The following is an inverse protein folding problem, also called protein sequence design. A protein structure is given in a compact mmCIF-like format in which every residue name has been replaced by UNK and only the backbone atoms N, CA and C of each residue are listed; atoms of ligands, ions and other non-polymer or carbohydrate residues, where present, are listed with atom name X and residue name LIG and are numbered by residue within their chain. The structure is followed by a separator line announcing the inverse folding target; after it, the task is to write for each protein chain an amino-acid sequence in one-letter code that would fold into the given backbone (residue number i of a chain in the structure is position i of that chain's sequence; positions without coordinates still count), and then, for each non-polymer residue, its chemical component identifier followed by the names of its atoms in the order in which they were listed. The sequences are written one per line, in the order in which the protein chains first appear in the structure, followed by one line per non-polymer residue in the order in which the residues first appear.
data_IF_969902357186
#
_entry.id   IF_969902357186
#
_cell.length_a   1.000
_cell.length_b   1.000
_cell.length_c   1.000
_cell.angle_alpha   90.00
_cell.angle_beta   90.00
_cell.angle_gamma   90.00
#
_symmetry.space_group_name_H-M   'P 1'
#
loop_
_entity.id
_entity.type
_entity.pdbx_description
1 polymer ?
#
# COMPACT_ATOMS: atom_id res chain seq x y z
N UNK A 1 -16.88 7.87 -5.27
CA UNK A 1 -15.39 7.96 -4.55
C UNK A 1 -15.42 9.73 -4.74
N UNK A 2 -14.80 9.93 -2.94
CA UNK A 2 -14.42 11.18 -2.39
C UNK A 2 -13.57 11.55 -2.23
N UNK A 3 -12.82 11.59 -3.47
CA UNK A 3 -11.13 11.72 -3.88
C UNK A 3 -10.65 12.85 -2.76
N UNK A 4 -11.38 13.82 -1.76
CA UNK A 4 -11.04 14.90 -1.39
C UNK A 4 -10.88 14.53 0.24
N UNK A 5 -12.03 13.45 0.68
CA UNK A 5 -11.19 12.61 1.51
C UNK A 5 -10.40 11.90 2.12
N UNK A 6 -10.06 10.96 0.63
CA UNK A 6 -8.90 10.05 0.18
C UNK A 6 -7.75 10.47 0.67
N UNK A 7 -7.45 12.46 -0.22
CA UNK A 7 -6.54 12.84 -0.33
C UNK A 7 -5.79 12.95 1.27
N UNK A 8 -7.15 14.05 2.19
CA UNK A 8 -6.96 14.33 3.14
C UNK A 8 -6.23 13.15 4.36
N UNK A 9 -6.91 11.95 3.88
CA UNK A 9 -6.95 10.37 4.93
C UNK A 9 -4.83 10.44 4.83
N UNK A 10 -4.61 10.41 3.07
CA UNK A 10 -3.39 9.86 2.89
C UNK A 10 -2.32 10.72 3.14
N UNK A 11 -2.44 11.98 3.06
CA UNK A 11 -1.39 12.59 3.45
C UNK A 11 -1.13 12.72 5.25
N UNK A 12 -2.54 13.22 5.55
CA UNK A 12 -2.40 12.60 7.36
C UNK A 12 -2.04 11.34 7.85
N UNK A 13 -2.23 9.81 7.37
CA UNK A 13 -1.84 9.28 7.74
C UNK A 13 -0.57 9.03 7.35
N UNK A 14 -0.13 9.31 6.06
CA UNK A 14 1.58 9.64 6.46
C UNK A 14 2.43 10.23 7.45
N UNK A 15 1.95 11.69 7.64
CA UNK A 15 2.42 12.47 9.03
C UNK A 15 2.57 12.05 10.13
N UNK A 16 1.15 11.48 10.53
CA UNK A 16 0.83 10.57 11.71
C UNK A 16 1.91 9.68 11.90
N UNK A 17 1.88 8.11 10.83
CA UNK A 17 2.83 7.04 10.88
C UNK A 17 3.66 7.45 11.15
N UNK A 18 4.89 8.23 10.20
CA UNK A 18 6.15 9.10 10.40
C UNK A 18 6.55 9.48 11.89
N UNK A 19 5.70 10.31 11.97
CA UNK A 19 5.67 10.58 13.71
C UNK A 19 5.99 9.72 14.86
N UNK A 20 4.42 8.70 14.69
CA UNK A 20 4.29 7.71 15.73
C UNK A 20 5.54 7.03 15.65
N UNK A 21 6.07 6.30 14.37
CA UNK A 21 6.82 5.82 14.70
C UNK A 21 8.49 6.01 14.96
N UNK A 22 8.19 7.51 14.55
CA UNK A 22 9.93 8.54 14.85
C UNK A 22 9.62 8.36 16.45
N UNK A 23 8.79 8.89 17.34
CA UNK A 23 8.80 8.66 18.73
C UNK A 23 9.07 7.52 19.56
N UNK A 24 8.43 6.11 18.49
CA UNK A 24 8.96 4.39 19.18
C UNK A 24 10.43 4.48 18.89
N UNK A 25 11.05 5.06 17.55
CA UNK A 25 12.67 4.60 17.27
C UNK A 25 13.26 5.11 18.60
N UNK A 26 12.95 6.66 18.84
CA UNK A 26 13.85 7.81 20.36
C UNK A 26 13.45 6.70 21.52
N UNK A 27 12.27 6.52 22.05
CA UNK A 27 11.74 5.39 23.34
C UNK A 27 12.98 4.01 22.81
N UNK A 28 13.63 3.61 22.15
CA UNK A 28 14.15 2.77 21.62
C UNK A 28 16.17 3.24 21.37
N UNK A 29 16.20 4.33 22.01
CA UNK A 29 17.15 4.97 21.63
C UNK A 29 17.87 5.21 20.10
N UNK A 30 17.22 4.81 19.07
CA UNK A 30 17.83 5.12 17.81
C UNK A 30 17.12 6.56 17.44
N UNK A 31 17.82 7.29 16.94
CA UNK A 31 17.48 9.23 16.21
C UNK A 31 18.20 9.07 15.37
N UNK A 32 17.82 10.27 14.32
CA UNK A 32 18.65 11.03 13.35
C UNK A 32 20.08 10.93 13.32
N UNK A 33 20.30 11.13 14.39
CA UNK A 33 21.84 11.46 15.06
C UNK A 33 22.74 10.28 15.49
N UNK A 34 21.85 9.08 15.60
CA UNK A 34 22.90 7.70 16.50
C UNK A 34 22.26 6.87 16.95
N UNK A 35 22.83 5.64 17.39
CA UNK A 35 21.96 4.79 18.61
C UNK A 35 22.88 4.61 19.81
N UNK A 36 22.33 4.95 20.48
CA UNK A 36 22.67 4.91 22.14
C UNK A 36 22.79 3.41 22.73
N UNK A 37 23.82 3.67 23.26
CA UNK A 37 24.01 2.29 24.19
C UNK A 37 22.95 2.31 25.26
N UNK A 38 22.82 0.76 25.33
CA UNK A 38 21.87 0.38 26.69
C UNK A 38 22.60 -0.36 27.59
N UNK A 39 22.30 0.45 28.91
CA UNK A 39 22.49 -0.98 30.40
C UNK A 39 21.82 -1.94 30.63
N UNK A 40 22.46 -3.04 30.38
CA UNK A 40 22.60 -4.14 30.22
C UNK A 40 21.59 -4.27 32.16
N UNK A 41 20.49 -5.12 32.68
CA UNK A 41 19.73 -5.28 33.73
C UNK A 41 19.41 -6.86 34.02
N UNK A 42 20.52 -7.30 34.45
CA UNK A 42 20.45 -8.90 34.80
C UNK A 42 20.99 -9.11 33.34
N UNK A 43 20.01 -10.30 33.01
CA UNK A 43 20.56 -11.36 31.83
C UNK A 43 19.85 -11.28 30.42
N UNK A 44 18.44 -10.89 30.89
CA UNK A 44 17.09 -10.40 29.64
C UNK A 44 16.72 -9.34 29.54
N UNK A 45 16.88 -8.05 30.33
CA UNK A 45 16.82 -6.55 30.27
C UNK A 45 17.58 -5.60 29.90
N UNK A 46 17.56 -5.07 28.90
CA UNK A 46 18.12 -3.51 28.45
C UNK A 46 17.24 -2.63 28.24
N UNK A 47 18.13 -1.58 29.51
CA UNK A 47 17.66 -0.09 29.66
C UNK A 47 17.83 0.62 28.46
N UNK A 48 16.90 1.51 28.02
CA UNK A 48 17.29 2.94 27.34
C UNK A 48 17.63 4.23 28.40
N UNK A 49 19.04 4.77 28.15
CA UNK A 49 18.84 5.42 29.59
C UNK A 49 18.41 6.91 29.48
N UNK A 50 18.30 7.03 28.19
CA UNK A 50 17.24 8.49 27.27
C UNK A 50 16.26 8.65 27.50
N UNK A 51 15.25 7.64 27.67
CA UNK A 51 14.00 7.39 27.62
C UNK A 51 13.59 6.57 29.47
N UNK A 52 14.62 5.79 29.79
CA UNK A 52 14.20 5.30 31.01
C UNK A 52 13.44 3.65 30.46
N UNK A 53 13.00 3.31 29.11
CA UNK A 53 12.26 2.64 28.77
C UNK A 53 13.15 0.98 28.92
N UNK A 54 12.41 0.15 29.41
CA UNK A 54 13.13 -1.31 29.52
C UNK A 54 12.12 -2.68 28.74
N UNK A 55 13.20 -3.29 27.97
CA UNK A 55 12.99 -4.40 26.41
C UNK A 55 13.65 -5.29 27.05
N UNK A 56 12.61 -6.57 26.83
CA UNK A 56 13.37 -7.90 27.34
C UNK A 56 13.32 -8.57 26.14
N UNK A 57 13.19 -10.04 26.35
CA UNK A 57 13.03 -11.09 25.47
C UNK A 57 12.71 -11.23 23.81
N UNK A 58 11.96 -10.78 23.06
CA UNK A 58 11.69 -10.64 21.90
C UNK A 58 12.26 -9.37 21.06
N UNK A 59 11.92 -8.19 22.22
CA UNK A 59 12.29 -6.82 21.83
C UNK A 59 13.87 -6.25 21.59
N UNK A 60 14.68 -6.98 22.69
CA UNK A 60 15.74 -7.08 22.51
C UNK A 60 16.32 -7.23 20.98
N UNK A 61 15.76 -8.39 20.42
CA UNK A 61 16.25 -8.90 19.21
C UNK A 61 15.99 -8.19 18.02
N UNK A 62 14.28 -7.49 18.42
CA UNK A 62 13.92 -6.79 17.44
C UNK A 62 14.68 -5.50 17.07
N UNK A 63 14.89 -4.84 18.40
CA UNK A 63 16.17 -3.82 18.61
C UNK A 63 17.08 -4.04 17.98
N UNK A 64 17.85 -5.02 17.65
CA UNK A 64 19.09 -5.40 17.00
C UNK A 64 18.94 -5.54 15.72
N UNK A 65 18.13 -5.55 15.67
CA UNK A 65 17.81 -5.98 13.53
C UNK A 65 17.15 -4.55 13.04
N UNK A 66 16.62 -4.07 14.02
CA UNK A 66 16.69 -2.80 13.83
C UNK A 66 17.59 -2.12 13.27
N UNK A 67 19.19 -2.33 14.14
CA UNK A 67 19.91 -1.44 14.32
C UNK A 67 20.94 -2.07 12.98
N UNK A 68 20.76 -3.66 12.75
CA UNK A 68 21.14 -3.76 11.53
C UNK A 68 20.79 -3.19 10.43
N UNK A 69 19.30 -3.05 9.99
CA UNK A 69 18.64 -2.40 9.09
C UNK A 69 19.23 -1.38 8.80
N UNK A 70 18.89 -0.51 9.71
CA UNK A 70 19.33 0.79 9.57
C UNK A 70 21.09 0.88 9.20
N UNK A 71 21.72 0.96 9.70
CA UNK A 71 23.33 -0.10 9.03
C UNK A 71 23.31 -0.02 7.72
N UNK A 72 22.28 -1.06 7.64
CA UNK A 72 22.49 -1.74 5.57
C UNK A 72 22.13 -0.90 5.09
N UNK A 73 21.51 0.16 5.53
CA UNK A 73 20.72 1.61 4.93
C UNK A 73 21.65 3.24 4.97
N UNK A 74 22.46 2.77 5.79
CA UNK A 74 23.70 3.86 6.14
C UNK A 74 24.74 3.31 5.00
N UNK A 75 25.29 2.11 4.89
CA UNK A 75 26.16 1.58 4.07
C UNK A 75 25.96 1.57 2.18
N UNK A 76 24.74 2.15 2.28
CA UNK A 76 24.45 1.67 0.80
C UNK A 76 24.25 3.40 0.03
N UNK A 77 24.64 4.25 1.44
CA UNK A 77 24.90 5.78 0.73
C UNK A 77 26.32 6.09 0.61
N UNK A 78 26.63 7.24 -0.02
CA UNK A 78 28.11 7.55 0.24
C UNK A 78 28.45 7.96 1.19
N UNK A 79 29.60 7.59 1.61
CA UNK A 79 30.33 7.83 3.14
C UNK A 79 30.76 9.46 3.76
N UNK A 80 30.79 9.95 1.98
CA UNK A 80 31.36 11.46 2.41
C UNK A 80 30.13 12.51 2.81
N UNK A 81 28.83 11.35 2.70
CA UNK A 81 27.57 12.61 3.23
C UNK A 81 27.26 12.58 4.50
N UNK A 82 27.75 13.92 4.29
CA UNK A 82 27.35 14.30 5.76
C UNK A 82 26.21 14.51 6.47
N UNK A 83 24.71 14.03 5.68
CA UNK A 83 23.29 13.15 5.92
C UNK A 83 23.41 12.33 6.32
N UNK A 84 24.27 11.02 5.80
CA UNK A 84 24.20 9.69 5.43
C UNK A 84 23.42 9.05 6.58
N UNK A 85 23.56 9.28 8.10
CA UNK A 85 22.75 8.83 8.79
C UNK A 85 21.25 8.92 9.07
N UNK A 86 21.14 10.97 8.61
CA UNK A 86 19.42 11.40 8.61
C UNK A 86 19.00 10.88 7.84
N UNK A 87 19.55 10.75 6.26
CA UNK A 87 19.07 9.65 4.94
C UNK A 87 18.30 8.49 5.61
N UNK A 88 19.33 7.68 6.07
CA UNK A 88 18.97 6.24 6.58
C UNK A 88 17.81 6.09 7.62
N UNK A 89 17.70 6.80 8.81
CA UNK A 89 16.97 7.25 9.27
C UNK A 89 15.27 7.58 8.87
N UNK A 90 15.81 8.71 8.10
CA UNK A 90 14.38 8.66 7.11
C UNK A 90 13.74 7.89 6.32
N UNK A 91 14.84 7.36 5.72
CA UNK A 91 14.29 5.87 4.76
C UNK A 91 13.67 5.00 5.63
N UNK A 92 14.30 4.53 7.20
CA UNK A 92 13.36 3.36 7.64
C UNK A 92 12.15 3.66 8.41
N UNK A 93 11.90 5.33 8.45
CA UNK A 93 10.72 5.52 9.31
C UNK A 93 9.70 5.78 8.25
N UNK A 94 10.29 5.75 7.11
CA UNK A 94 9.27 6.28 5.72
C UNK A 94 8.97 4.53 5.19
N UNK A 95 9.76 3.68 5.19
CA UNK A 95 9.33 2.45 4.97
C UNK A 95 8.35 1.82 6.11
N UNK A 96 8.67 1.98 7.18
CA UNK A 96 7.60 1.58 8.04
C UNK A 96 6.64 1.90 8.32
N UNK A 97 6.30 3.28 7.95
CA UNK A 97 5.39 3.92 7.73
C UNK A 97 4.15 3.54 6.97
N UNK A 98 5.10 3.47 5.60
CA UNK A 98 4.46 3.23 4.17
C UNK A 98 4.06 1.74 4.55
N UNK A 99 4.35 0.69 5.04
CA UNK A 99 4.00 -0.60 5.10
C UNK A 99 3.27 -1.07 6.38
N UNK A 100 2.46 0.15 7.49
CA UNK A 100 1.54 0.21 8.25
C UNK A 100 0.19 0.75 7.21
N UNK A 101 0.51 1.85 6.73
CA UNK A 101 -0.33 2.36 5.25
C UNK A 101 -0.90 1.40 4.97
N UNK A 102 -0.14 0.49 4.03
CA UNK A 102 -0.62 -0.16 3.32
C UNK A 102 -1.34 -1.20 3.73
N UNK A 103 -1.12 -2.10 4.48
CA UNK A 103 -1.41 -2.95 5.53
C UNK A 103 -3.32 -2.48 5.99
N UNK A 104 -3.33 -1.03 6.50
CA UNK A 104 -4.35 -0.59 7.16
C UNK A 104 -5.11 -0.27 5.95
N UNK A 105 -4.99 0.00 4.85
CA UNK A 105 -5.73 0.11 3.68
C UNK A 105 -6.34 -1.04 3.22
N UNK A 106 -5.29 -1.69 3.09
CA UNK A 106 -5.65 -3.21 2.14
C UNK A 106 -6.97 -3.91 3.56
N UNK A 107 -6.65 -4.02 4.67
CA UNK A 107 -7.88 -4.73 5.82
C UNK A 107 -9.08 -3.96 5.69
N UNK A 108 -8.88 -2.27 5.65
CA UNK A 108 -9.63 -1.65 5.48
C UNK A 108 -10.56 -2.28 3.78
N UNK A 109 -10.19 -2.37 3.15
CA UNK A 109 -10.66 -2.76 1.89
C UNK A 109 -11.23 -4.56 2.21
N UNK A 110 -10.53 -5.18 2.36
CA UNK A 110 -10.86 -6.90 2.71
C UNK A 110 -12.29 -6.18 4.08
N UNK A 111 -12.38 -5.73 4.89
CA UNK A 111 -13.36 -5.90 5.67
C UNK A 111 -14.81 -5.34 5.36
N UNK A 112 -14.75 -4.25 4.21
CA UNK A 112 -15.80 -3.80 3.97
C UNK A 112 -16.42 -4.42 2.46
N UNK A 113 -15.59 -5.57 1.63
CA UNK A 113 -16.04 -6.37 0.93
C UNK A 113 -15.95 -7.78 1.53
N UNK A 114 -15.77 -8.31 2.83
CA UNK A 114 -16.09 -9.38 3.72
C UNK A 114 -14.93 -10.21 3.08
N UNK A 115 -13.49 -9.93 2.91
CA UNK A 115 -12.77 -10.97 2.15
C UNK A 115 -11.69 -11.24 3.25
N UNK A 116 -11.79 -10.61 4.66
CA UNK A 116 -11.11 -11.33 5.67
C UNK A 116 -11.59 -12.60 6.05
N UNK A 117 -10.42 -12.78 6.31
CA UNK A 117 -10.98 -14.59 7.35
C UNK A 117 -11.81 -14.43 8.07
N UNK A 118 -12.46 -15.05 8.83
CA UNK A 118 -13.92 -15.21 9.27
C UNK A 118 -14.60 -14.29 10.05
N UNK A 119 -14.47 -13.34 8.32
CA UNK A 119 -15.51 -12.19 8.35
C UNK A 119 -15.77 -11.19 9.05
N UNK A 120 -15.10 -11.15 10.38
CA UNK A 120 -15.04 -9.92 11.18
C UNK A 120 -14.15 -8.89 11.25
N UNK A 121 -14.54 -7.96 11.44
CA UNK A 121 -13.83 -6.69 11.10
C UNK A 121 -12.92 -6.19 12.02
N UNK A 122 -11.90 -5.50 11.42
CA UNK A 122 -10.45 -5.72 12.62
C UNK A 122 -10.51 -4.25 12.48
N UNK A 123 -10.98 -2.85 11.60
CA UNK A 123 -10.65 -1.66 12.03
C UNK A 123 -11.81 -0.67 12.32
N UNK A 124 -13.03 -1.73 12.17
CA UNK A 124 -14.59 -1.08 12.60
C UNK A 124 -15.60 -2.50 13.16
N UNK A 125 -16.39 -1.70 13.32
CA UNK A 125 -17.78 -3.07 13.81
C UNK A 125 -19.22 -2.45 12.87
N UNK A 126 -19.77 -3.78 12.50
CA UNK A 126 -21.19 -3.67 11.56
C UNK A 126 -21.75 -3.30 12.09
N UNK A 127 -21.80 -3.25 13.73
CA UNK A 127 -23.47 -2.60 14.83
C UNK A 127 -22.37 -1.31 14.68
N UNK A 128 -21.80 -0.59 14.36
CA UNK A 128 -21.47 0.91 14.36
C UNK A 128 -20.81 1.38 16.11
N UNK A 129 -20.55 0.27 16.80
CA UNK A 129 -19.44 0.48 17.81
C UNK A 129 -18.41 0.96 17.85
N UNK A 130 -17.33 1.61 18.74
CA UNK A 130 -15.98 1.91 18.12
C UNK A 130 -14.94 0.99 18.45
N UNK A 131 -15.36 -0.74 19.06
CA UNK A 131 -14.72 -1.37 19.05
C UNK A 131 -14.42 -2.12 17.99
N UNK A 132 -13.74 -3.09 17.22
CA UNK A 132 -13.79 -3.66 16.19
C UNK A 132 -14.34 -4.73 16.87
N UNK A 133 -14.86 -5.45 15.73
CA UNK A 133 -15.85 -6.94 15.89
C UNK A 133 -14.28 -7.91 16.49
N UNK A 134 -13.41 -7.91 15.37
CA UNK A 134 -12.58 -8.70 15.84
C UNK A 134 -11.74 -8.37 17.37
N UNK A 135 -11.93 -7.73 18.12
CA UNK A 135 -11.53 -7.61 19.65
C UNK A 135 -12.84 -7.80 20.12
N UNK A 136 -14.31 -7.33 19.90
CA UNK A 136 -15.45 -8.22 20.76
C UNK A 136 -15.78 -9.24 20.75
N UNK A 137 -14.86 -10.15 19.47
CA UNK A 137 -15.18 -12.03 19.04
C UNK A 137 -14.66 -12.35 19.30
N UNK A 138 -12.97 -12.18 19.74
CA UNK A 138 -11.45 -12.30 20.29
C UNK A 138 -11.38 -13.95 20.80
N UNK A 139 -12.01 -13.90 21.51
CA UNK A 139 -12.14 -15.15 22.44
C UNK A 139 -12.95 -16.64 21.60
N UNK A 140 -13.88 -16.33 20.78
CA UNK A 140 -14.20 -17.35 19.56
C UNK A 140 -13.91 -17.27 18.48
N UNK A 141 -12.51 -16.72 18.21
CA UNK A 141 -12.23 -16.52 16.75
C UNK A 141 -11.29 -17.47 16.37
N UNK A 142 -11.27 -18.01 15.29
CA UNK A 142 -10.51 -18.84 14.61
C UNK A 142 -9.00 -18.30 15.03
N UNK A 143 -8.81 -17.04 14.80
CA UNK A 143 -7.49 -15.94 15.21
C UNK A 143 -6.72 -16.44 16.30
N UNK A 144 -7.59 -16.43 17.92
CA UNK A 144 -6.75 -16.62 19.00
C UNK A 144 -6.94 -17.96 19.25
N UNK A 145 -7.76 -19.11 18.25
CA UNK A 145 -7.38 -20.73 18.15
C UNK A 145 -6.40 -20.96 17.57
N UNK A 146 -5.29 -19.85 17.43
CA UNK A 146 -4.47 -20.45 16.02
C UNK A 146 -3.42 -19.40 16.78
N UNK A 147 -3.28 -19.08 17.63
CA UNK A 147 -2.24 -18.55 18.63
C UNK A 147 -1.52 -19.10 19.69
N UNK A 148 -0.45 -18.89 19.89
CA UNK A 148 0.14 -19.75 20.96
C UNK A 148 -0.22 -19.50 22.75
N UNK A 149 -0.18 -20.24 23.34
CA UNK A 149 -0.78 -20.32 24.93
C UNK A 149 0.23 -19.09 25.49
N UNK A 150 1.08 -18.43 25.21
CA UNK A 150 1.65 -17.04 25.81
C UNK A 150 1.28 -16.24 24.91
N UNK A 151 0.52 -16.43 24.22
CA UNK A 151 -0.17 -15.16 23.22
C UNK A 151 -1.48 -15.00 23.73
N UNK A 152 -1.84 -15.87 24.09
CA UNK A 152 -3.75 -16.09 24.67
C UNK A 152 -3.86 -15.95 25.84
N UNK A 153 -2.66 -16.47 26.79
CA UNK A 153 -2.79 -15.79 27.96
C UNK A 153 -2.22 -14.67 28.48
N UNK A 154 -2.38 -13.68 27.37
CA UNK A 154 -1.68 -12.21 27.08
C UNK A 154 -3.28 -11.46 26.68
N UNK A 155 -3.49 -11.72 26.05
CA UNK A 155 -4.97 -11.66 25.49
C UNK A 155 -5.85 -11.57 26.26
N UNK A 156 -6.37 -12.36 27.44
CA UNK A 156 -6.71 -12.39 28.25
C UNK A 156 -6.58 -11.49 29.71
N UNK A 157 -5.15 -11.46 29.43
CA UNK A 157 -4.91 -10.32 30.95
C UNK A 157 -4.89 -8.91 30.46
N UNK A 158 -4.71 -8.68 29.25
CA UNK A 158 -4.69 -7.41 28.38
C UNK A 158 -6.79 -6.92 28.71
N UNK A 159 -7.62 -8.08 28.20
CA UNK A 159 -8.97 -8.05 28.50
C UNK A 159 -9.28 -7.62 29.88
N UNK A 160 -8.77 -8.33 31.18
CA UNK A 160 -8.88 -8.01 31.86
C UNK A 160 -8.50 -7.01 33.05
N UNK A 161 -8.00 -6.18 32.46
CA UNK A 161 -7.20 -4.73 32.83
C UNK A 161 -8.08 -3.89 32.09
N UNK A 162 -7.86 -3.84 30.83
CA UNK A 162 -9.16 -3.09 30.42
C UNK A 162 -8.40 -1.29 30.72
N UNK A 163 -7.38 -1.11 31.33
CA UNK A 163 -6.46 0.35 30.66
C UNK A 163 -6.31 1.13 29.08
N UNK A 164 -6.74 2.44 28.91
CA UNK A 164 -5.92 2.41 27.99
C UNK A 164 -5.39 2.06 27.08
N UNK A 165 -3.72 1.82 27.87
CA UNK A 165 -2.70 1.39 27.55
C UNK A 165 -3.10 -0.39 27.31
N UNK A 166 -3.95 -0.88 27.98
CA UNK A 166 -4.06 -2.51 27.62
C UNK A 166 -5.02 -2.85 26.80
N UNK A 167 -5.64 -1.35 26.20
CA UNK A 167 -6.42 -1.55 24.91
C UNK A 167 -5.84 -1.50 23.88
N UNK A 168 -4.80 -0.74 23.66
CA UNK A 168 -3.98 -0.30 22.31
C UNK A 168 -3.04 -1.41 22.75
N UNK A 169 -2.49 -2.08 23.13
CA UNK A 169 -1.24 -2.64 23.60
C UNK A 169 -2.24 -4.34 23.09
N UNK A 170 -3.80 -4.56 23.27
CA UNK A 170 -4.14 -5.63 22.71
C UNK A 170 -4.74 -5.79 21.34
N UNK A 171 -5.16 -4.52 21.24
CA UNK A 171 -5.93 -4.15 19.77
C UNK A 171 -4.18 -4.40 18.54
N UNK A 172 -3.13 -3.84 19.30
CA UNK A 172 -2.08 -4.43 18.38
C UNK A 172 -1.31 -5.26 18.28
N UNK A 173 -1.67 -6.25 19.51
CA UNK A 173 -1.04 -7.91 19.58
C UNK A 173 -2.05 -8.52 17.75
N UNK A 174 -3.76 -8.49 18.29
CA UNK A 174 -4.64 -8.95 17.43
C UNK A 174 -4.29 -8.83 15.89
N UNK A 175 -4.00 -7.28 15.77
CA UNK A 175 -3.79 -6.58 14.42
C UNK A 175 -2.38 -7.49 13.74
N UNK A 176 -1.72 -7.52 14.59
CA UNK A 176 -0.43 -8.07 14.13
C UNK A 176 -0.50 -9.83 13.88
N UNK A 177 -1.78 -10.29 14.96
CA UNK A 177 -1.83 -11.69 14.47
C UNK A 177 -2.22 -11.71 13.32
N UNK A 178 -3.27 -10.92 12.77
CA UNK A 178 -3.99 -10.61 11.96
C UNK A 178 -3.32 -10.74 10.44
N UNK A 179 -2.11 -9.63 10.70
CA UNK A 179 -1.52 -9.79 9.51
C UNK A 179 -0.60 -10.41 8.67
N UNK A 180 0.10 -11.36 10.41
CA UNK A 180 0.69 -12.64 10.12
C UNK A 180 -0.42 -14.07 9.44
N UNK A 181 -1.41 -13.95 9.79
CA UNK A 181 -2.30 -14.84 9.57
C UNK A 181 -2.41 -14.73 7.72
N UNK A 182 -2.87 -13.32 7.67
CA UNK A 182 -2.56 -13.02 6.30
C UNK A 182 -1.65 -13.97 5.56
N UNK A 183 -0.55 -12.91 5.80
CA UNK A 183 0.92 -13.56 5.10
C UNK A 183 0.60 -14.86 4.36
N UNK A 184 -0.47 -16.02 4.42
CA UNK A 184 -0.59 -17.00 4.23
C UNK A 184 -0.90 -16.97 2.87
N UNK A 185 -1.62 -16.04 2.60
CA UNK A 185 -2.85 -15.68 1.77
C UNK A 185 -2.04 -14.86 0.49
N UNK A 186 -1.43 -13.93 1.17
CA UNK A 186 -1.27 -12.62 0.35
C UNK A 186 0.19 -12.09 0.91
N UNK A 187 1.52 -12.97 0.72
CA UNK A 187 2.52 -12.47 1.03
C UNK A 187 3.26 -11.68 0.98
N UNK A 188 3.58 -11.13 -0.15
CA UNK A 188 3.85 -9.89 -0.44
C UNK A 188 3.53 -8.43 0.53
N UNK A 189 2.04 -8.31 0.77
CA UNK A 189 1.47 -7.28 1.59
C UNK A 189 1.31 -7.62 2.79
N UNK A 190 1.33 -8.69 3.05
CA UNK A 190 2.13 -9.15 4.78
C UNK A 190 3.04 -9.57 4.94
N UNK A 191 4.09 -9.49 4.15
CA UNK A 191 5.08 -9.64 4.64
C UNK A 191 5.29 -10.16 6.06
N UNK A 192 5.72 -11.59 6.39
CA UNK A 192 6.00 -12.15 7.47
C UNK A 192 6.41 -11.33 8.89
N UNK A 193 5.81 -10.53 9.37
CA UNK A 193 5.86 -9.62 10.57
C UNK A 193 6.90 -10.27 11.93
N UNK A 194 7.86 -10.68 11.74
CA UNK A 194 8.82 -11.74 12.92
C UNK A 194 9.82 -10.80 13.65
N UNK A 195 10.19 -9.87 13.46
CA UNK A 195 10.86 -8.75 14.12
C UNK A 195 10.59 -7.40 14.18
N UNK A 196 11.09 -6.29 13.81
CA UNK A 196 10.81 -4.76 13.94
C UNK A 196 10.28 -3.99 13.56
N UNK A 197 9.48 -4.18 12.44
CA UNK A 197 8.16 -3.65 12.51
C UNK A 197 7.04 -3.59 13.44
N UNK A 198 7.07 -4.77 13.85
CA UNK A 198 5.59 -5.17 15.48
C UNK A 198 6.04 -4.18 16.30
N UNK A 199 7.61 -4.13 16.38
CA UNK A 199 8.07 -3.20 17.49
C UNK A 199 7.82 -1.80 17.50
N UNK A 200 7.02 -1.10 16.08
CA UNK A 200 7.26 0.61 15.73
C UNK A 200 5.62 0.28 15.07
N UNK A 201 5.13 -0.78 15.24
CA UNK A 201 3.36 -0.50 15.41
C UNK A 201 3.19 -0.22 16.15
N UNK A 202 2.14 1.29 16.24
CA UNK A 202 1.67 2.37 17.78
C UNK A 202 0.17 2.82 17.30
N UNK A 203 -0.42 1.67 16.24
CA UNK A 203 -1.65 2.29 15.99
C UNK A 203 -2.94 1.74 17.20
N UNK A 204 -3.98 3.09 17.76
CA UNK A 204 -5.01 3.09 18.64
C UNK A 204 -6.45 3.03 17.75
N UNK A 205 -7.09 2.34 17.87
CA UNK A 205 -8.82 2.35 17.68
C UNK A 205 -9.54 3.51 18.60
N UNK A 206 -8.71 3.49 19.89
CA UNK A 206 -9.58 4.81 20.68
C UNK A 206 -8.78 5.96 20.69
N UNK A 207 -8.08 6.53 19.50
CA UNK A 207 -7.58 7.29 19.63
C UNK A 207 -8.48 8.19 18.07
N UNK A 208 -9.35 9.09 18.85
CA UNK A 208 -10.27 9.70 17.79
C UNK A 208 -9.69 10.98 16.44
N UNK A 209 -8.18 10.97 16.68
CA UNK A 209 -7.28 11.15 15.64
C UNK A 209 -6.47 10.61 15.19
N UNK A 210 -6.32 9.45 15.81
CA UNK A 210 -5.63 8.31 15.41
C UNK A 210 -5.96 8.29 13.56
N UNK A 211 -4.90 7.26 12.78
CA UNK A 211 -4.84 7.00 12.17
C UNK A 211 -6.37 5.83 11.37
N UNK A 212 -6.84 4.79 12.31
CA UNK A 212 -7.91 4.16 12.33
C UNK A 212 -9.23 5.33 11.93
N UNK A 213 -9.52 6.17 12.90
CA UNK A 213 -10.64 7.01 12.94
C UNK A 213 -10.58 8.02 11.93
N UNK A 214 -9.27 8.35 11.34
CA UNK A 214 -9.29 9.29 9.87
C UNK A 214 -9.45 8.22 8.62
N UNK A 215 -9.02 6.86 8.86
CA UNK A 215 -9.59 6.32 7.84
C UNK A 215 -11.16 5.84 7.66
N UNK A 216 -11.72 5.89 8.77
CA UNK A 216 -13.28 5.18 8.81
C UNK A 216 -13.92 6.45 8.80
N UNK A 217 -13.39 8.07 8.73
CA UNK A 217 -14.41 8.61 7.80
C UNK A 217 -14.42 8.76 6.46
N UNK A 218 -13.52 8.02 5.99
CA UNK A 218 -13.99 7.81 3.90
C UNK A 218 -15.15 6.69 4.24
N UNK A 219 -16.05 6.91 3.22
CA UNK A 219 -17.26 6.35 3.05
C UNK A 219 -17.40 4.65 2.56
N UNK A 220 -17.85 4.16 3.64
CA UNK A 220 -17.88 2.13 3.15
C UNK A 220 -17.64 1.90 1.43
N UNK A 221 -18.54 2.86 0.81
CA UNK A 221 -19.02 3.21 -0.74
C UNK A 221 -18.21 3.13 -1.26
N UNK A 222 -16.77 4.08 -1.14
CA UNK A 222 -15.81 3.64 -1.85
C UNK A 222 -14.60 3.20 -1.53
N UNK A 223 -15.23 1.95 -1.10
CA UNK A 223 -14.13 0.76 -1.00
C UNK A 223 -14.89 -0.49 -1.31
N UNK A 224 -16.51 -0.32 -1.55
CA UNK A 224 -16.98 -1.54 -1.56
C UNK A 224 -16.83 -1.66 -3.31
N UNK A 225 -16.46 -2.95 -4.04
CA UNK A 225 -16.14 -3.22 -5.55
C UNK A 225 -17.73 -3.81 -6.02
N UNK A 226 -18.67 -3.36 -5.35
CA UNK A 226 -19.75 -3.67 -6.29
C UNK A 226 -20.66 -2.56 -6.32
N UNK A 227 -19.74 -0.94 -5.97
CA UNK A 227 -19.95 0.53 -6.59
C UNK A 227 -19.34 0.38 -7.60
N UNK A 228 -19.32 1.61 -8.95
CA UNK A 228 -18.60 1.62 -9.44
C UNK A 228 -17.32 2.17 -9.35
N UNK A 229 -16.04 2.07 -9.96
CA UNK A 229 -14.53 3.12 -9.79
C UNK A 229 -13.82 2.87 -8.44
N UNK A 230 -14.59 1.45 -7.68
CA UNK A 230 -13.83 1.67 -6.53
C UNK A 230 -12.69 0.68 -6.23
N UNK A 231 -12.37 -0.14 -7.35
CA UNK A 231 -11.39 -0.71 -7.22
C UNK A 231 -9.68 0.43 -7.46
N UNK A 232 -10.05 1.38 -7.73
CA UNK A 232 -9.63 2.57 -7.95
C UNK A 232 -8.46 2.93 -6.73
N UNK A 233 -9.74 3.15 -5.48
CA UNK A 233 -9.37 3.59 -4.04
C UNK A 233 -7.77 3.32 -3.88
N UNK A 234 -7.34 2.08 -3.57
CA UNK A 234 -6.29 2.09 -3.21
C UNK A 234 -4.90 2.47 -4.04
N UNK A 235 -4.99 2.39 -5.14
CA UNK A 235 -4.27 3.30 -5.77
C UNK A 235 -4.21 5.06 -5.75
N UNK A 236 -5.43 5.40 -5.90
CA UNK A 236 -5.47 6.96 -5.63
C UNK A 236 -4.57 7.53 -3.75
N UNK A 237 -5.34 6.37 -3.31
CA UNK A 237 -4.49 6.39 -1.69
C UNK A 237 -3.16 6.40 -1.85
N UNK A 238 -2.73 5.70 -2.27
CA UNK A 238 -0.86 4.78 -3.01
C UNK A 238 -0.01 6.13 -3.63
N UNK A 239 -1.08 7.01 -4.64
CA UNK A 239 -0.68 8.29 -4.75
C UNK A 239 -0.61 9.35 -4.36
N UNK A 240 -1.46 9.51 -3.39
CA UNK A 240 -1.56 10.82 -2.12
C UNK A 240 -0.81 11.06 -0.97
N UNK A 241 -0.82 9.65 -0.70
CA UNK A 241 0.80 9.49 0.11
C UNK A 241 1.65 9.78 0.02
N UNK A 242 1.93 9.84 -1.50
CA UNK A 242 3.50 10.32 -2.05
C UNK A 242 3.30 11.23 -2.47
N UNK A 243 2.40 12.33 -1.99
CA UNK A 243 2.11 13.71 -2.94
C UNK A 243 3.63 14.93 -2.01
N UNK A 244 3.80 15.06 -0.87
CA UNK A 244 4.42 15.68 -0.14
C UNK A 244 6.00 15.03 -0.67
N UNK A 245 5.98 13.91 -0.69
CA UNK A 245 7.67 13.26 -1.46
C UNK A 245 7.76 13.84 -3.06
N UNK A 246 6.69 13.72 -3.49
CA UNK A 246 6.75 14.32 -4.93
C UNK A 246 7.02 15.83 -4.96
N UNK A 247 6.40 16.36 -4.51
CA UNK A 247 6.42 18.16 -4.18
C UNK A 247 8.06 18.19 -4.16
N UNK A 248 8.87 17.26 -2.49
CA UNK A 248 9.90 17.71 -2.51
C UNK A 248 10.64 17.61 -3.20
N UNK A 249 10.63 16.21 -4.29
CA UNK A 249 11.33 16.32 -5.90
C UNK A 249 11.64 17.05 -6.51
N UNK A 250 10.51 17.54 -6.92
CA UNK A 250 10.49 18.79 -8.13
C UNK A 250 10.70 20.02 -7.32
N UNK A 251 10.55 20.28 -6.13
CA UNK A 251 11.06 21.72 -5.75
C UNK A 251 12.10 22.10 -5.78
N UNK A 252 13.45 20.92 -5.90
CA UNK A 252 14.79 21.22 -6.35
C UNK A 252 14.49 21.28 -7.68
N UNK A 253 13.90 21.34 -8.34
CA UNK A 253 14.13 21.95 -9.84
C UNK A 253 15.04 20.58 -10.55
N UNK A 254 16.12 21.48 -11.40
CA UNK A 254 16.94 20.10 -12.66
C UNK A 254 17.71 19.50 -12.01
N UNK A 255 17.48 19.64 -11.06
CA UNK A 255 18.69 18.49 -10.34
C UNK A 255 18.47 16.93 -10.38
N UNK A 256 19.34 16.44 -10.92
CA UNK A 256 19.12 14.64 -10.84
C UNK A 256 18.77 13.94 -9.56
N UNK A 257 17.85 13.52 -10.15
CA UNK A 257 17.00 12.45 -8.87
C UNK A 257 17.85 11.48 -8.25
N UNK A 258 18.10 11.53 -7.39
CA UNK A 258 18.55 10.26 -6.30
C UNK A 258 17.74 9.22 -6.68
N UNK A 259 18.93 8.11 -6.38
CA UNK A 259 18.01 6.95 -6.24
C UNK A 259 16.98 5.83 -5.78
N UNK A 260 17.60 6.84 -4.59
CA UNK A 260 16.18 6.71 -3.37
C UNK A 260 15.00 7.93 -3.51
N UNK A 261 14.96 8.98 -4.32
CA UNK A 261 14.00 9.86 -4.85
C UNK A 261 13.21 9.39 -5.86
N UNK A 262 13.74 8.06 -6.72
CA UNK A 262 13.09 7.56 -8.02
C UNK A 262 11.35 7.41 -7.18
N UNK A 263 11.44 6.09 -6.40
CA UNK A 263 9.65 6.25 -6.69
C UNK A 263 8.94 7.22 -6.10
N UNK A 264 9.28 8.40 -4.92
CA UNK A 264 8.34 9.88 -5.06
C UNK A 264 8.25 10.27 -6.21
N UNK A 265 9.42 9.68 -7.13
CA UNK A 265 8.84 11.26 -8.53
C UNK A 265 7.91 9.90 -9.61
N UNK A 266 8.31 8.87 -9.95
CA UNK A 266 7.76 7.96 -10.68
C UNK A 266 6.39 7.01 -10.81
N UNK A 267 6.00 6.63 -9.59
CA UNK A 267 5.30 6.10 -8.80
C UNK A 267 3.47 7.07 -8.93
N UNK A 268 3.42 7.26 -10.34
CA UNK A 268 1.82 7.60 -10.16
C UNK A 268 0.77 6.79 -10.52
N UNK A 269 -0.20 6.75 -9.80
CA UNK A 269 -1.53 5.91 -10.12
C UNK A 269 -2.25 5.92 -11.92
N UNK A 270 -2.40 4.67 -12.59
CA UNK A 270 -3.09 5.07 -13.85
C UNK A 270 -4.23 4.57 -13.63
N UNK A 271 -5.44 5.88 -13.52
CA UNK A 271 -6.40 5.24 -13.89
C UNK A 271 -7.32 4.71 -15.25
N UNK A 272 -8.21 4.01 -14.96
CA UNK A 272 -8.78 3.15 -15.39
C UNK A 272 -9.31 3.72 -17.02
N UNK A 273 -10.06 5.16 -16.96
CA UNK A 273 -9.75 5.99 -18.52
C UNK A 273 -8.29 5.63 -19.35
N UNK A 274 -7.09 6.07 -18.78
CA UNK A 274 -5.89 5.92 -19.70
C UNK A 274 -5.57 4.51 -19.81
N UNK A 275 -6.03 3.53 -19.00
CA UNK A 275 -5.47 1.96 -19.55
C UNK A 275 -6.85 1.72 -20.76
N UNK A 276 -7.78 1.91 -20.61
CA UNK A 276 -8.82 1.79 -21.86
C UNK A 276 -8.53 2.66 -22.79
N UNK A 277 -8.01 3.79 -22.79
CA UNK A 277 -7.40 4.84 -24.14
C UNK A 277 -6.23 4.10 -24.69
N UNK A 278 -5.55 3.77 -23.65
CA UNK A 278 -4.10 2.96 -24.48
C UNK A 278 -4.25 1.43 -24.96
N UNK A 279 -5.28 0.83 -24.88
CA UNK A 279 -5.90 -0.64 -25.12
C UNK A 279 -6.75 -0.19 -26.57
N UNK A 280 -7.63 0.72 -26.46
CA UNK A 280 -8.50 0.32 -27.51
C UNK A 280 -7.65 1.42 -28.46
N UNK A 281 -6.91 2.41 -28.51
CA UNK A 281 -6.02 2.93 -28.83
C UNK A 281 -4.46 2.62 -29.80
N UNK A 282 -4.17 1.09 -28.77
CA UNK A 282 -3.06 0.69 -29.75
C UNK A 282 -3.89 -1.13 -29.80
N UNK A 283 -3.95 -2.21 -29.04
CA UNK A 283 -4.56 -3.19 -29.47
C UNK A 283 -6.37 -3.42 -30.09
N UNK A 284 -7.07 -1.91 -29.85
CA UNK A 284 -8.26 -1.72 -30.32
C UNK A 284 -8.05 -1.19 -31.93
N UNK A 285 -6.69 -0.67 -32.04
CA UNK A 285 -6.50 0.33 -33.47
C UNK A 285 -6.05 -0.88 -33.98
N UNK A 286 -5.08 -1.75 -33.88
CA UNK A 286 -4.44 -2.61 -34.64
C UNK A 286 -5.72 -3.84 -34.65
N UNK A 287 -6.76 -3.95 -33.76
CA UNK A 287 -7.45 -4.91 -34.44
C UNK A 287 -8.97 -4.74 -35.72
N UNK A 288 -9.28 -2.92 -35.60
CA UNK A 288 -9.76 -2.56 -36.48
C UNK A 288 -9.17 -2.47 -37.88
N UNK A 289 -7.53 -1.95 -37.72
CA UNK A 289 -7.21 -1.74 -39.40
C UNK A 289 -6.78 -3.11 -40.10
N UNK A 290 -6.81 -4.25 -39.10
CA UNK A 290 -7.19 -5.75 -39.52
C UNK A 290 -8.52 -6.24 -39.90
N UNK A 291 -9.41 -6.04 -39.40
CA UNK A 291 -10.78 -5.58 -39.88
C UNK A 291 -11.24 -5.29 -41.33
N UNK A 292 -10.91 -4.01 -40.88
CA UNK A 292 -10.99 -2.95 -42.40
C UNK A 292 -10.18 -2.94 -43.58
N UNK A 293 -9.39 -3.81 -43.26
CA UNK A 293 -8.21 -4.53 -44.57
C UNK A 293 -9.12 -6.18 -45.11
N UNK A 294 -10.16 -6.57 -44.60
CA UNK A 294 -10.79 -7.45 -44.74
C UNK A 294 -11.90 -7.01 -46.20
N UNK A 295 -11.81 -7.55 -46.93
CA UNK A 295 -12.77 -7.15 -48.65
C UNK A 295 -14.31 -7.25 -47.53
N UNK A 296 -14.87 -8.12 -46.84
CA UNK A 296 -15.84 -8.66 -46.09
C UNK A 296 -16.18 -7.66 -44.98
N UNK A 297 -15.18 -6.76 -45.05
CA UNK A 297 -15.92 -5.51 -43.56
C UNK A 297 -16.22 -4.79 -44.52
N UNK A 298 -17.71 -4.44 -43.96
CA UNK A 298 -18.60 -3.43 -44.26
C UNK A 298 -19.06 -2.17 -43.39
N UNK A 299 -18.34 -2.35 -41.92
CA UNK A 299 -18.93 -1.29 -41.21
C UNK A 299 -17.73 -0.09 -41.27
N UNK A 300 -17.89 0.91 -40.69
CA UNK A 300 -16.68 1.97 -40.42
C UNK A 300 -15.97 1.34 -39.31
N UNK A 301 -14.77 2.10 -39.03
CA UNK A 301 -13.99 2.40 -38.06
C UNK A 301 -14.77 2.54 -36.67
N UNK A 302 -15.18 3.43 -36.78
CA UNK A 302 -16.39 4.32 -35.91
C UNK A 302 -17.57 3.24 -35.10
N UNK A 303 -18.22 2.44 -36.02
CA UNK A 303 -18.90 1.33 -35.65
C UNK A 303 -18.60 0.08 -35.32
N UNK A 304 -17.58 -0.04 -35.50
CA UNK A 304 -16.34 -1.14 -34.98
C UNK A 304 -16.39 -0.92 -33.29
N UNK A 305 -15.77 0.04 -33.12
CA UNK A 305 -15.04 1.10 -32.09
C UNK A 305 -16.34 0.99 -31.45
N UNK A 306 -17.79 1.06 -31.89
CA UNK A 306 -19.04 1.53 -31.14
C UNK A 306 -19.50 0.27 -30.74
N UNK A 307 -19.53 -0.70 -31.28
CA UNK A 307 -19.59 -2.13 -31.51
C UNK A 307 -19.38 -2.63 -29.69
N UNK A 308 -18.10 -2.62 -30.06
CA UNK A 308 -17.10 -3.14 -28.31
C UNK A 308 -17.54 -1.53 -27.54
N UNK A 309 -18.37 -0.94 -27.33
CA UNK A 309 -18.31 0.33 -26.23
C UNK A 309 -17.05 0.86 -26.08
N UNK A 310 -16.32 1.20 -26.82
CA UNK A 310 -14.63 2.15 -26.88
C UNK A 310 -15.31 3.17 -26.75
N UNK A 311 -14.90 3.87 -25.73
CA UNK A 311 -15.46 4.79 -25.62
C UNK A 311 -14.26 5.94 -25.73
N UNK A 312 -13.09 5.80 -25.78
CA UNK A 312 -11.72 6.23 -25.94
C UNK A 312 -11.34 6.29 -26.95
N UNK A 313 -11.87 5.60 -27.74
CA UNK A 313 -10.66 5.21 -29.20
C UNK A 313 -11.23 6.19 -30.24
N UNK A 314 -9.70 6.83 -30.21
CA UNK A 314 -9.47 7.98 -31.36
C UNK A 314 -9.22 7.96 -33.38
N UNK A 315 -11.11 8.03 -33.79
CA UNK A 315 -10.94 7.75 -34.84
C UNK A 315 -9.81 7.95 -35.93
N UNK A 316 -9.05 8.00 -36.77
CA UNK A 316 -8.20 8.09 -37.50
C UNK A 316 -8.29 9.34 -38.50
N UNK A 317 -7.17 10.30 -38.49
CA UNK A 317 -7.78 11.22 -39.12
C UNK A 317 -7.81 11.46 -40.62
N UNK A 318 -8.60 11.52 -41.34
CA UNK A 318 -8.82 12.20 -42.95
C UNK A 318 -7.58 12.35 -43.39
N UNK A 319 -7.44 11.14 -44.56
CA UNK A 319 -6.05 11.32 -44.98
C UNK A 319 -6.47 11.39 -46.72
N UNK A 320 -5.40 11.84 -47.19
CA UNK A 320 -5.78 11.70 -48.90
C UNK A 320 -5.58 10.64 -49.17
N UNK A 321 -6.57 10.54 -50.64
CA UNK A 321 -6.77 9.34 -50.84
C UNK A 321 -5.70 8.50 -51.67
N UNK A 322 -4.58 8.88 -52.15
CA UNK A 322 -3.65 8.51 -52.43
C UNK A 322 -2.83 7.92 -51.50
N UNK A 323 -3.11 8.15 -50.39
CA UNK A 323 -2.40 7.57 -48.46
C UNK A 323 -3.42 6.52 -48.41
N UNK A 324 -4.60 6.40 -48.64
CA UNK A 324 -5.29 5.24 -48.33
C UNK A 324 -5.05 4.17 -49.22
N UNK A 325 -4.26 4.41 -50.24
CA UNK A 325 -3.92 3.62 -51.64
C UNK A 325 -3.16 2.77 -50.68
N UNK A 326 -2.36 3.48 -50.79
CA UNK A 326 -0.72 3.01 -49.61
C UNK A 326 -1.02 2.19 -48.60
N UNK A 327 -2.31 2.74 -47.83
CA UNK A 327 -2.26 2.09 -46.77
C UNK A 327 -3.19 0.59 -46.78
N UNK A 328 -3.93 0.60 -47.84
CA UNK A 328 -4.84 -0.84 -48.06
C UNK A 328 -3.61 -1.52 -48.61
N UNK A 329 -3.07 -1.03 -49.41
CA UNK A 329 -1.62 -2.06 -50.31
C UNK A 329 -0.92 -2.91 -49.45
N UNK A 330 -0.37 -1.56 -48.21
CA UNK A 330 0.63 -2.25 -47.10
C UNK A 330 -0.10 -3.33 -46.50
N UNK A 331 -1.72 -3.23 -46.49
CA UNK A 331 -2.34 -3.89 -45.28
C UNK A 331 -2.83 -5.42 -45.99
N UNK A 332 -2.95 -5.79 -47.61
CA UNK A 332 -3.14 -6.45 -48.70
C UNK A 332 -3.34 -8.22 -47.57
N UNK A 333 -1.86 -7.87 -47.25
CA UNK A 333 -1.23 -9.70 -46.75
C UNK A 333 -1.65 -9.91 -45.36
N UNK A 334 -2.38 -9.03 -44.53
CA UNK A 334 -2.90 -9.15 -43.41
C UNK A 334 -4.12 -9.21 -42.97
N UNK A 335 -5.26 -9.43 -43.67
CA UNK A 335 -6.36 -10.05 -43.94
C UNK A 335 -6.87 -11.23 -42.94
N UNK A 336 -5.92 -12.50 -43.11
CA UNK A 336 -5.85 -13.46 -41.75
C UNK A 336 -5.28 -13.23 -41.10
N UNK A 337 -6.35 -12.53 -40.26
CA UNK A 337 -6.38 -12.04 -38.96
C UNK A 337 -7.25 -13.32 -37.78
N UNK A 338 -6.59 -14.07 -37.19
CA UNK A 338 -7.05 -14.65 -35.61
C UNK A 338 -6.72 -13.65 -34.69
N UNK A 339 -7.81 -13.52 -34.14
CA UNK A 339 -7.65 -12.60 -33.08
C UNK A 339 -7.25 -13.67 -31.94
N UNK A 340 -7.28 -14.65 -31.71
CA UNK A 340 -6.43 -15.34 -30.69
C UNK A 340 -5.11 -15.73 -31.00
N UNK A 341 -5.03 -15.70 -31.77
CA UNK A 341 -3.20 -15.51 -32.44
C UNK A 341 -2.29 -14.51 -32.09
N UNK A 342 -3.22 -13.26 -31.44
CA UNK A 342 -2.12 -12.12 -31.23
C UNK A 342 -1.42 -12.01 -29.83
N UNK A 343 -0.39 -12.33 -29.79
CA UNK A 343 0.78 -12.05 -29.22
C UNK A 343 0.84 -10.97 -28.10
N UNK A 344 0.38 -10.74 -26.57
CA UNK A 344 1.24 -9.50 -26.30
C UNK A 344 1.88 -9.82 -24.87
N UNK A 345 2.59 -8.86 -24.88
CA UNK A 345 3.96 -8.33 -24.24
C UNK A 345 3.18 -7.44 -23.04
N UNK A 346 3.37 -7.12 -21.94
CA UNK A 346 2.87 -6.53 -21.05
C UNK A 346 4.33 -5.97 -19.85
N UNK A 347 5.30 -5.29 -20.59
CA UNK A 347 6.49 -5.15 -20.09
C UNK A 347 6.33 -4.60 -18.37
N UNK A 348 5.15 -4.21 -17.99
CA UNK A 348 4.50 -3.11 -16.80
C UNK A 348 3.60 -3.52 -16.27
N UNK A 349 3.16 -4.53 -16.48
CA UNK A 349 1.55 -5.39 -16.12
C UNK A 349 1.67 -5.40 -14.46
N UNK A 350 2.98 -4.88 -13.36
CA UNK A 350 2.84 -4.74 -12.44
C UNK A 350 2.24 -6.28 -11.47
N UNK A 351 1.32 -6.49 -10.88
CA UNK A 351 0.69 -7.68 -10.09
C UNK A 351 -0.23 -8.31 -11.44
N UNK A 352 -0.31 -8.22 -12.86
CA UNK A 352 -1.00 -8.61 -13.21
C UNK A 352 -1.31 -8.35 -14.94
#
# INVERSE_FOLDING_TARGET
MDKKAIKNFAVNAREKLRSDVTRKLVKLGITATGIEDVIKIGNDTIEVPSSGERFTGKDINSRKKLIEVLKNYENQIDPKDKKQKEIAFDRLVEEVAYTWFNRLVAIRFMEVNNYLPGRLRVLSSESGVREPDIITNILSSDLYSEMDVASQNRVVELMDDNSAEAVDELYQLVFIKQCNSLNKQLPDLFEHIDDYTELLFTVSYIDDNGVIANLLKIPESDFNVEDEGQVEIIGWMYQYYNTEPKDKVFARGRRKIRADEIPAATQLFTPDWIVRYMVENSLGRYYIDKKLASPAETRTEKEIAAEFGWEYYLPAAEQPEDVKLQIMDAQKDSSDFVLQELKLIDPSMGSG
#
